data_IF_649532437072
#
_entry.id   IF_649532437072
#
_cell.length_a   1.000
_cell.length_b   1.000
_cell.length_c   1.000
_cell.angle_alpha   90.00
_cell.angle_beta   90.00
_cell.angle_gamma   90.00
#
_symmetry.space_group_name_H-M   'P 1'
#
loop_
_entity.id
_entity.type
_entity.pdbx_description
1 polymer ?
#
# COMPACT_ATOMS: atom_id res chain seq x y z
N UNK A 1 -0.89 23.58 -3.01
CA UNK A 1 -1.87 23.66 -2.86
C UNK A 1 -3.05 23.29 -3.88
N UNK A 2 -3.11 23.97 -5.09
CA UNK A 2 -4.86 23.40 -5.95
C UNK A 2 -4.18 21.72 -6.92
N UNK A 3 -3.04 22.01 -6.70
CA UNK A 3 -2.58 20.88 -7.05
C UNK A 3 -2.79 19.17 -6.65
N UNK A 4 -2.30 19.61 -5.69
CA UNK A 4 -2.72 18.50 -4.46
C UNK A 4 -3.69 17.96 -4.35
N UNK A 5 -5.02 18.87 -4.11
CA UNK A 5 -6.27 18.75 -4.23
C UNK A 5 -6.89 17.92 -5.47
N UNK A 6 -6.09 18.51 -6.47
CA UNK A 6 -6.55 17.69 -8.04
C UNK A 6 -5.84 15.96 -7.79
N UNK A 7 -4.89 15.96 -7.15
CA UNK A 7 -4.46 14.41 -7.04
C UNK A 7 -5.24 13.97 -6.07
N UNK A 8 -5.78 14.10 -5.51
CA UNK A 8 -6.28 13.44 -3.89
C UNK A 8 -7.91 13.25 -5.07
N UNK A 9 -8.23 14.05 -5.28
CA UNK A 9 -9.88 14.10 -6.51
C UNK A 9 -9.44 12.50 -7.22
N UNK A 10 -8.35 12.51 -8.10
CA UNK A 10 -8.15 11.78 -8.92
C UNK A 10 -8.27 10.16 -8.39
N UNK A 11 -7.30 9.98 -7.04
CA UNK A 11 -7.43 8.73 -6.31
C UNK A 11 -8.71 8.45 -5.66
N UNK A 12 -9.59 9.40 -5.39
CA UNK A 12 -10.69 9.16 -5.25
C UNK A 12 -11.20 8.47 -5.46
N UNK A 13 -11.72 8.87 -7.03
CA UNK A 13 -12.39 8.54 -8.24
C UNK A 13 -11.70 6.84 -8.71
N UNK A 14 -10.63 6.85 -8.52
CA UNK A 14 -9.92 5.44 -9.22
C UNK A 14 -10.10 4.40 -7.68
N UNK A 15 -10.23 4.34 -6.47
CA UNK A 15 -10.57 4.40 -5.31
C UNK A 15 -12.21 3.36 -5.52
N UNK A 16 -12.91 4.43 -5.78
CA UNK A 16 -14.61 4.09 -5.79
C UNK A 16 -14.74 3.30 -6.95
N UNK A 17 -13.78 3.46 -8.14
CA UNK A 17 -14.02 2.63 -9.81
C UNK A 17 -13.13 1.08 -9.56
N UNK A 18 -12.38 1.13 -8.52
CA UNK A 18 -11.87 -0.27 -8.21
C UNK A 18 -12.43 -1.10 -7.08
N UNK A 19 -13.44 -0.18 -6.15
CA UNK A 19 -14.37 -0.71 -5.04
C UNK A 19 -15.21 -1.45 -6.10
N UNK A 20 -15.97 -0.77 -7.13
CA UNK A 20 -16.85 -0.95 -8.20
C UNK A 20 -16.72 -2.55 -8.52
N UNK A 21 -15.49 -1.94 -9.01
CA UNK A 21 -14.91 -3.26 -10.53
C UNK A 21 -15.16 -4.60 -9.50
N UNK A 22 -14.24 -4.40 -8.44
CA UNK A 22 -14.19 -5.76 -7.57
C UNK A 22 -15.69 -6.29 -7.41
N UNK A 23 -16.38 -5.40 -7.14
CA UNK A 23 -18.28 -5.55 -7.07
C UNK A 23 -18.61 -6.08 -8.11
N UNK A 24 -18.06 -6.13 -10.07
CA UNK A 24 -18.89 -6.11 -10.62
C UNK A 24 -18.17 -8.12 -11.06
N UNK A 25 -16.53 -8.06 -10.84
CA UNK A 25 -16.07 -9.30 -10.90
C UNK A 25 -16.82 -10.52 -9.81
N UNK A 26 -17.71 -10.04 -9.08
CA UNK A 26 -18.45 -11.00 -8.50
C UNK A 26 -19.88 -11.09 -8.42
N UNK A 27 -20.16 -11.20 -9.77
CA UNK A 27 -21.10 -11.54 -9.72
C UNK A 27 -21.49 -13.00 -10.47
N UNK A 28 -20.56 -13.86 -10.66
CA UNK A 28 -20.39 -15.40 -10.85
C UNK A 28 -20.18 -16.52 -10.06
N UNK A 29 -20.57 -15.97 -8.63
CA UNK A 29 -20.67 -17.27 -7.81
C UNK A 29 -21.63 -16.90 -6.40
N UNK A 30 -22.81 -17.12 -6.32
CA UNK A 30 -23.60 -17.37 -5.48
C UNK A 30 -23.19 -17.44 -4.22
N UNK A 31 -22.50 -18.30 -3.51
CA UNK A 31 -21.82 -18.51 -1.99
C UNK A 31 -21.08 -16.80 -1.71
N UNK A 32 -20.74 -16.11 -2.33
CA UNK A 32 -19.68 -15.05 -1.99
C UNK A 32 -20.67 -13.89 -1.23
N UNK A 33 -22.06 -14.01 -1.26
CA UNK A 33 -22.67 -12.69 -1.53
C UNK A 33 -22.58 -12.02 0.00
N UNK A 34 -22.98 -12.59 1.13
CA UNK A 34 -23.00 -12.28 2.78
C UNK A 34 -21.64 -11.53 3.42
N UNK A 35 -20.28 -12.23 2.72
CA UNK A 35 -19.25 -12.05 3.21
C UNK A 35 -18.71 -10.19 2.45
N UNK A 36 -18.73 -10.31 0.98
CA UNK A 36 -18.82 -8.97 0.20
C UNK A 36 -20.06 -8.03 0.56
N UNK A 37 -21.11 -8.11 1.30
CA UNK A 37 -22.19 -7.07 1.81
C UNK A 37 -21.52 -6.18 3.04
N UNK A 38 -21.08 -7.83 3.86
CA UNK A 38 -20.27 -6.97 5.26
C UNK A 38 -19.16 -5.88 4.86
N UNK A 39 -18.40 -6.56 3.74
CA UNK A 39 -17.13 -5.40 3.34
C UNK A 39 -17.32 -4.16 2.31
N UNK A 40 -18.80 -4.35 2.24
CA UNK A 40 -19.29 -3.25 1.40
C UNK A 40 -19.99 -2.10 2.78
N UNK A 41 -19.94 -2.49 3.37
CA UNK A 41 -20.71 -2.09 4.72
C UNK A 41 -19.50 -0.95 5.48
N UNK A 42 -18.43 -1.71 5.28
CA UNK A 42 -16.70 -1.16 5.68
C UNK A 42 -16.27 -0.44 4.30
N UNK A 43 -16.62 -0.14 3.41
CA UNK A 43 -16.43 0.92 2.63
C UNK A 43 -15.95 2.18 3.38
N UNK A 44 -14.33 2.24 3.75
CA UNK A 44 -14.69 3.53 4.67
C UNK A 44 -14.50 4.37 3.60
N UNK A 45 -14.48 5.65 3.61
CA UNK A 45 -13.86 6.91 2.96
C UNK A 45 -13.06 7.23 4.07
N UNK A 46 -12.00 6.85 3.46
CA UNK A 46 -10.70 7.27 4.01
C UNK A 46 -10.12 8.34 3.53
N UNK A 47 -10.91 9.23 2.42
CA UNK A 47 -10.86 10.27 1.83
C UNK A 47 -10.04 11.41 2.32
N UNK A 48 -11.28 11.97 3.30
CA UNK A 48 -11.48 13.08 3.83
C UNK A 48 -11.57 13.19 5.49
N UNK A 49 -10.95 12.19 5.96
CA UNK A 49 -10.98 11.97 7.50
C UNK A 49 -9.54 12.76 7.94
N UNK A 50 -9.38 13.52 8.29
CA UNK A 50 -8.39 14.08 9.32
C UNK A 50 -8.86 13.23 10.68
N UNK A 51 -7.64 13.02 11.00
CA UNK A 51 -6.89 12.20 12.06
C UNK A 51 -7.04 12.58 13.23
N UNK A 52 -8.02 13.56 14.21
CA UNK A 52 -8.00 13.61 15.41
C UNK A 52 -7.27 12.63 16.42
N UNK A 53 -6.39 13.71 16.80
CA UNK A 53 -5.37 12.84 18.23
C UNK A 53 -5.88 11.70 19.10
N UNK A 54 -6.82 12.04 19.56
CA UNK A 54 -7.63 11.87 20.85
C UNK A 54 -8.95 10.06 20.34
N UNK A 55 -9.11 10.45 19.42
CA UNK A 55 -10.07 9.26 18.54
C UNK A 55 -9.10 8.08 17.95
N UNK A 56 -8.72 8.70 16.82
CA UNK A 56 -8.06 8.09 15.71
C UNK A 56 -7.01 6.83 16.31
N UNK A 57 -6.77 6.61 17.18
CA UNK A 57 -5.38 5.71 17.44
C UNK A 57 -6.30 4.04 17.58
N UNK A 58 -7.39 4.28 18.32
CA UNK A 58 -8.50 3.64 18.43
C UNK A 58 -9.41 2.77 16.99
N UNK A 59 -9.61 4.35 16.67
CA UNK A 59 -10.51 3.75 14.79
C UNK A 59 -9.40 3.28 14.09
N UNK A 60 -8.26 3.30 14.07
CA UNK A 60 -7.09 3.13 13.32
C UNK A 60 -6.85 1.47 13.63
N UNK A 61 -6.89 1.18 14.87
CA UNK A 61 -7.10 -0.11 15.39
C UNK A 61 -8.11 -1.05 14.73
N UNK A 62 -9.36 -0.67 15.04
CA UNK A 62 -10.59 -1.15 14.91
C UNK A 62 -10.54 -1.42 13.52
N UNK A 63 -10.20 -0.32 12.35
CA UNK A 63 -10.40 -0.68 11.23
C UNK A 63 -9.28 -1.65 10.38
N UNK A 64 -7.79 -1.59 11.60
CA UNK A 64 -7.17 -2.56 10.94
C UNK A 64 -7.39 -4.04 11.51
N UNK A 65 -8.07 -4.20 12.20
CA UNK A 65 -9.03 -5.49 12.81
C UNK A 65 -9.64 -5.85 11.53
N UNK A 66 -10.97 -5.19 11.50
CA UNK A 66 -11.85 -5.27 10.19
C UNK A 66 -11.25 -6.03 9.22
N UNK A 67 -10.16 -5.09 8.88
CA UNK A 67 -9.40 -5.49 7.83
C UNK A 67 -8.59 -6.69 7.59
N UNK A 68 -8.35 -7.68 8.94
CA UNK A 68 -7.06 -8.49 9.19
C UNK A 68 -8.54 -9.81 9.38
N UNK A 69 -9.92 -9.58 9.44
CA UNK A 69 -10.70 -10.08 10.36
C UNK A 69 -10.90 -11.48 8.76
N UNK A 70 -10.76 -11.12 7.49
CA UNK A 70 -11.50 -12.34 6.64
C UNK A 70 -9.96 -13.05 6.46
N UNK A 71 -8.52 -12.56 6.34
CA UNK A 71 -7.64 -13.69 6.54
C UNK A 71 -7.85 -14.86 7.68
N UNK A 72 -8.58 -14.29 9.00
CA UNK A 72 -7.98 -14.99 9.87
C UNK A 72 -9.41 -16.07 10.38
N UNK A 73 -10.49 -15.94 9.24
CA UNK A 73 -11.37 -16.07 8.87
C UNK A 73 -11.37 -17.63 8.09
N UNK A 74 -10.35 -17.27 7.47
CA UNK A 74 -9.64 -18.20 6.22
C UNK A 74 -9.01 -19.33 6.76
N UNK A 75 -8.06 -18.76 8.05
CA UNK A 75 -7.38 -19.82 8.60
C UNK A 75 -7.44 -20.76 9.40
N UNK A 76 -9.32 -19.98 10.08
CA UNK A 76 -9.55 -20.37 11.54
C UNK A 76 -11.04 -21.92 10.83
N UNK A 77 -11.45 -21.19 9.47
CA UNK A 77 -12.07 -22.05 8.96
C UNK A 77 -11.63 -23.66 8.34
N UNK A 78 -11.09 -23.21 7.25
CA UNK A 78 -9.98 -24.17 6.84
C UNK A 78 -8.44 -24.02 6.96
N UNK A 79 -8.31 -24.62 7.92
CA UNK A 79 -6.78 -24.77 8.79
C UNK A 79 -5.48 -25.53 7.57
N UNK A 80 -6.00 -26.25 6.73
CA UNK A 80 -5.40 -26.79 5.86
C UNK A 80 -4.97 -26.47 4.67
N UNK A 81 -5.78 -25.66 3.95
CA UNK A 81 -5.10 -24.78 2.89
C UNK A 81 -4.66 -23.05 3.49
N UNK A 82 -3.95 -22.88 2.34
CA UNK A 82 -3.40 -21.63 1.95
C UNK A 82 -4.23 -20.41 2.29
N UNK A 83 -3.87 -19.74 2.98
CA UNK A 83 -5.37 -17.77 3.27
C UNK A 83 -5.40 -17.75 1.20
N UNK A 84 -4.03 -17.72 0.99
CA UNK A 84 -4.11 -17.27 -0.42
C UNK A 84 -4.96 -17.57 -1.83
N UNK A 85 -4.95 -19.37 -1.35
CA UNK A 85 -6.18 -20.31 -1.76
C UNK A 85 -7.90 -19.78 -1.71
N UNK A 86 -8.04 -19.70 -0.31
CA UNK A 86 -9.49 -19.74 0.18
C UNK A 86 -9.71 -18.10 -0.31
N UNK A 87 -8.53 -17.13 -0.11
CA UNK A 87 -9.71 -15.90 -0.27
C UNK A 87 -9.07 -15.32 -2.24
N UNK A 88 -8.45 -15.69 -2.62
CA UNK A 88 -7.92 -15.62 -3.76
C UNK A 88 -6.96 -14.43 -4.19
N UNK A 89 -5.97 -14.21 -4.75
CA UNK A 89 -5.19 -12.92 -5.36
C UNK A 89 -5.63 -11.81 -5.11
N UNK A 90 -7.35 -11.68 -5.78
CA UNK A 90 -7.32 -10.05 -6.13
C UNK A 90 -7.67 -9.44 -4.52
N UNK A 91 -8.69 -10.23 -3.65
CA UNK A 91 -8.84 -10.18 -2.15
C UNK A 91 -8.01 -9.76 -1.34
N UNK A 92 -6.89 -10.90 -1.47
CA UNK A 92 -5.59 -10.87 -0.34
C UNK A 92 -4.97 -9.60 -0.95
N UNK A 93 -4.11 -9.13 -2.24
CA UNK A 93 -4.14 -7.82 -2.47
C UNK A 93 -4.68 -6.56 -2.38
N UNK A 94 -6.18 -6.96 -2.51
CA UNK A 94 -6.87 -5.83 -1.77
C UNK A 94 -6.92 -5.07 -0.34
N UNK A 95 -7.11 -6.27 0.12
CA UNK A 95 -6.50 -6.27 2.07
C UNK A 95 -5.31 -5.84 2.22
N UNK A 96 -4.34 -6.58 1.60
CA UNK A 96 -3.31 -5.78 1.97
C UNK A 96 -3.12 -4.30 1.47
N UNK A 97 -3.52 -3.93 0.45
CA UNK A 97 -3.35 -2.53 -0.04
C UNK A 97 -4.06 -1.33 0.72
N UNK A 98 -5.38 -2.07 1.58
CA UNK A 98 -6.21 -0.91 2.11
C UNK A 98 -5.81 -0.88 3.65
N UNK A 99 -5.10 -1.99 4.39
CA UNK A 99 -4.15 -1.68 5.66
C UNK A 99 -2.93 -0.93 5.42
N UNK A 100 -1.83 -1.00 4.43
CA UNK A 100 -1.01 -0.25 4.11
C UNK A 100 -1.60 0.83 3.65
N UNK A 101 -2.31 1.47 2.81
CA UNK A 101 -2.87 3.06 2.50
C UNK A 101 -3.25 3.23 3.47
N UNK A 102 -4.36 2.87 4.65
CA UNK A 102 -4.78 3.42 6.13
C UNK A 102 -3.70 3.78 6.70
N UNK A 103 -2.23 2.82 7.05
CA UNK A 103 -1.54 3.25 8.00
C UNK A 103 -0.62 4.60 6.92
N UNK A 104 -0.70 4.28 5.85
CA UNK A 104 -0.13 5.51 4.99
C UNK A 104 -0.75 7.03 5.43
N UNK A 105 -2.03 7.06 5.20
CA UNK A 105 -2.82 8.05 5.81
C UNK A 105 -2.37 8.41 6.36
N UNK A 106 -2.85 7.73 7.96
CA UNK A 106 -2.66 7.75 9.33
C UNK A 106 -1.37 8.68 9.30
N UNK A 107 -0.32 8.12 9.03
CA UNK A 107 1.44 8.72 9.57
C UNK A 107 1.55 9.92 8.53
N UNK A 108 0.79 10.05 7.43
CA UNK A 108 0.74 11.11 6.62
C UNK A 108 0.25 12.53 7.52
N UNK A 109 -1.07 11.88 8.01
CA UNK A 109 -1.25 13.44 9.08
C UNK A 109 -0.27 13.81 10.45
N UNK A 110 -0.17 12.20 10.96
CA UNK A 110 0.94 12.69 12.12
C UNK A 110 2.33 13.22 11.48
N UNK A 111 2.93 12.93 10.68
CA UNK A 111 4.13 13.65 9.95
C UNK A 111 3.92 15.31 9.93
N UNK A 112 2.54 15.80 10.22
CA UNK A 112 2.54 16.83 9.81
C UNK A 112 2.44 17.54 11.10
N UNK A 113 2.23 16.73 12.36
CA UNK A 113 2.22 16.85 13.54
C UNK A 113 3.94 16.63 14.38
N UNK A 114 5.03 17.64 14.44
CA UNK A 114 6.26 17.21 14.57
C UNK A 114 6.09 16.77 16.20
N UNK A 115 5.71 17.36 17.22
CA UNK A 115 5.92 17.18 18.28
C UNK A 115 5.18 16.35 19.22
N UNK A 116 4.21 15.82 18.32
CA UNK A 116 3.53 14.85 19.02
C UNK A 116 4.46 13.37 18.42
N UNK A 117 4.93 13.65 17.52
CA UNK A 117 5.74 12.59 17.29
C UNK A 117 7.27 12.34 17.64
N UNK A 118 7.62 13.32 18.64
CA UNK A 118 8.72 13.21 20.06
C UNK A 118 8.60 12.64 20.69
N UNK A 119 7.35 12.40 20.78
CA UNK A 119 6.39 12.32 22.26
C UNK A 119 6.27 10.49 21.69
N UNK A 120 6.25 10.38 20.54
CA UNK A 120 4.76 8.96 20.18
C UNK A 120 6.26 8.53 19.38
N UNK A 121 7.54 8.71 19.46
CA UNK A 121 8.16 8.23 18.29
C UNK A 121 8.02 6.55 17.99
N UNK A 122 8.31 5.54 19.12
CA UNK A 122 8.29 4.10 18.50
C UNK A 122 6.79 3.97 17.91
N UNK A 123 6.15 4.19 18.43
CA UNK A 123 4.32 4.34 17.84
C UNK A 123 4.14 5.15 16.48
N UNK A 124 4.64 5.67 16.24
CA UNK A 124 5.00 6.30 15.09
C UNK A 124 5.85 5.41 14.05
N UNK A 125 7.02 5.07 14.66
CA UNK A 125 7.95 3.97 13.56
C UNK A 125 6.74 2.58 13.42
N UNK A 126 6.56 2.09 14.55
CA UNK A 126 6.38 0.81 14.59
C UNK A 126 4.53 1.11 13.19
N UNK A 127 4.06 1.99 13.23
CA UNK A 127 3.06 2.30 11.66
C UNK A 127 3.58 2.57 10.57
N UNK A 128 4.45 2.82 10.57
CA UNK A 128 4.97 2.90 9.68
C UNK A 128 5.76 1.19 8.82
N UNK A 129 6.70 0.89 9.84
CA UNK A 129 7.50 -0.57 9.64
C UNK A 129 5.86 -1.43 9.31
N UNK A 130 4.56 -1.31 9.69
CA UNK A 130 3.50 -2.24 9.64
C UNK A 130 3.49 -2.05 7.75
N UNK A 131 2.57 -0.77 7.55
CA UNK A 131 2.48 -0.23 6.27
C UNK A 131 3.49 -0.61 5.32
N UNK A 132 4.78 -0.14 5.37
CA UNK A 132 5.65 -0.83 4.33
C UNK A 132 5.25 -2.08 4.02
N UNK A 133 5.16 -3.07 5.31
CA UNK A 133 5.05 -4.46 5.35
C UNK A 133 3.84 -4.49 4.22
N UNK A 134 2.48 -4.33 4.97
CA UNK A 134 1.55 -4.74 4.36
C UNK A 134 1.55 -4.32 2.88
N UNK A 135 2.14 -3.36 1.89
CA UNK A 135 2.42 -2.63 0.61
C UNK A 135 3.27 -3.16 0.10
N UNK A 136 4.35 -3.63 1.05
CA UNK A 136 5.06 -4.72 0.20
C UNK A 136 4.41 -6.08 0.01
N UNK A 137 3.73 -7.01 1.18
CA UNK A 137 2.96 -8.05 0.48
C UNK A 137 1.83 -7.73 -0.70
N UNK A 138 1.53 -6.36 -0.64
CA UNK A 138 0.50 -6.26 -1.84
C UNK A 138 1.13 -6.54 -3.23
N UNK A 139 1.88 -5.82 -3.37
CA UNK A 139 2.85 -6.09 -4.74
C UNK A 139 3.78 -7.34 -5.22
N UNK A 140 3.57 -8.25 -3.40
CA UNK A 140 4.10 -9.56 -4.11
C UNK A 140 2.58 -10.71 -4.25
N UNK A 141 1.60 -10.01 -3.73
CA UNK A 141 0.50 -11.31 -3.59
C UNK A 141 0.63 -12.32 -5.58
N UNK A 142 0.74 -11.30 -6.51
CA UNK A 142 1.31 -12.04 -7.71
C UNK A 142 2.61 -12.16 -8.59
N UNK A 143 2.29 -13.34 -8.63
CA UNK A 143 4.14 -13.56 -9.18
C UNK A 143 3.97 -12.60 -10.57
N UNK A 144 5.41 -12.04 -10.61
CA UNK A 144 5.94 -11.55 -11.73
C UNK A 144 5.58 -12.57 -13.04
N UNK A 145 5.32 -12.22 -14.60
CA UNK A 145 5.51 -13.08 -15.58
C UNK A 145 6.37 -13.83 -16.16
N UNK A 146 7.04 -14.70 -16.14
CA UNK A 146 8.10 -15.10 -16.90
C UNK A 146 7.33 -14.79 -18.10
N UNK A 147 8.68 -14.20 -18.96
CA UNK A 147 8.66 -13.87 -20.52
C UNK A 147 8.63 -15.13 -20.97
N UNK A 148 8.01 -16.24 -21.08
CA UNK A 148 8.58 -17.27 -21.71
C UNK A 148 8.94 -17.14 -23.33
N UNK A 149 9.47 -17.49 -24.57
CA UNK A 149 10.04 -17.07 -25.55
C UNK A 149 8.69 -17.74 -26.65
N UNK A 150 7.46 -18.23 -26.22
CA UNK A 150 6.76 -18.39 -27.33
C UNK A 150 5.27 -17.58 -27.08
N UNK A 151 5.43 -16.72 -26.20
CA UNK A 151 4.59 -15.59 -25.91
C UNK A 151 4.51 -14.22 -26.60
N UNK A 152 4.00 -14.09 -27.63
CA UNK A 152 4.51 -12.84 -28.89
C UNK A 152 3.18 -11.74 -27.36
N UNK A 153 4.23 -11.19 -26.73
CA UNK A 153 3.93 -9.21 -26.74
C UNK A 153 3.63 -8.28 -27.89
N UNK A 154 2.47 -8.04 -28.15
CA UNK A 154 2.30 -7.06 -29.44
C UNK A 154 3.13 -5.83 -29.15
N UNK A 155 2.84 -5.45 -27.56
CA UNK A 155 3.52 -4.25 -26.83
C UNK A 155 4.68 -4.62 -25.65
N UNK A 156 5.90 -4.43 -26.03
CA UNK A 156 6.77 -4.77 -25.26
C UNK A 156 6.31 -3.77 -23.90
N UNK A 157 6.05 -2.81 -23.86
CA UNK A 157 5.84 -2.20 -23.02
C UNK A 157 5.17 -2.56 -21.62
N UNK A 158 3.59 -3.20 -22.23
CA UNK A 158 2.79 -4.18 -21.24
C UNK A 158 3.88 -5.49 -20.74
N UNK A 159 4.54 -6.30 -21.82
CA UNK A 159 5.66 -7.23 -21.40
C UNK A 159 6.27 -7.13 -20.07
N UNK A 160 7.66 -5.96 -20.21
CA UNK A 160 7.80 -5.29 -19.07
C UNK A 160 7.23 -4.62 -17.64
N UNK A 161 6.01 -4.35 -18.04
CA UNK A 161 5.48 -4.04 -16.42
C UNK A 161 4.94 -5.59 -15.97
N UNK A 162 4.81 -6.03 -16.55
CA UNK A 162 4.07 -7.39 -16.38
C UNK A 162 5.04 -8.28 -15.63
N UNK A 163 6.20 -8.62 -16.48
CA UNK A 163 7.43 -8.98 -15.74
C UNK A 163 8.42 -7.97 -14.47
N UNK A 164 7.95 -7.01 -14.52
CA UNK A 164 8.59 -6.13 -13.47
C UNK A 164 7.11 -6.43 -12.39
N UNK A 165 6.13 -7.04 -12.42
CA UNK A 165 5.20 -7.11 -11.56
C UNK A 165 3.98 -5.77 -11.00
N UNK A 166 4.05 -4.77 -12.18
CA UNK A 166 3.18 -3.88 -12.70
C UNK A 166 2.09 -4.22 -13.25
N UNK A 167 0.67 -4.57 -12.15
CA UNK A 167 -0.19 -4.83 -12.93
C UNK A 167 -1.70 -3.86 -13.35
N UNK A 168 -1.02 -2.74 -12.11
CA UNK A 168 -2.46 -1.30 -12.46
C UNK A 168 -1.44 0.01 -11.81
N UNK A 169 -2.51 1.19 -11.95
CA UNK A 169 -2.12 2.04 -11.01
C UNK A 169 -2.37 2.15 -9.84
N UNK A 170 -2.65 1.08 -9.14
CA UNK A 170 -2.56 0.96 -7.97
C UNK A 170 -0.82 0.40 -7.21
N UNK A 171 -0.34 -0.35 -8.06
CA UNK A 171 0.84 -0.94 -8.05
C UNK A 171 1.70 0.11 -8.16
N UNK A 172 1.76 1.44 -8.85
CA UNK A 172 2.80 2.64 -8.88
C UNK A 172 2.14 3.64 -7.26
N UNK A 173 1.29 3.82 -7.41
CA UNK A 173 0.94 4.53 -6.18
C UNK A 173 1.49 3.32 -4.84
N UNK A 174 1.10 2.63 -4.58
CA UNK A 174 1.41 1.53 -3.93
C UNK A 174 3.16 1.81 -3.49
N UNK A 175 4.15 1.93 -4.82
CA UNK A 175 5.76 2.12 -4.91
C UNK A 175 5.69 3.57 -4.34
N UNK A 176 4.86 4.72 -4.28
CA UNK A 176 5.44 5.88 -3.90
C UNK A 176 4.80 6.04 -2.81
N UNK A 177 3.91 5.45 -2.30
CA UNK A 177 3.64 5.09 -0.39
C UNK A 177 4.60 4.33 -0.15
N UNK A 178 5.19 3.78 0.03
CA UNK A 178 6.66 2.67 0.38
C UNK A 178 7.57 3.72 0.00
N UNK A 179 8.00 4.69 -0.52
CA UNK A 179 9.00 5.42 -0.54
C UNK A 179 8.73 6.44 0.28
N UNK A 180 7.61 7.20 0.24
CA UNK A 180 7.51 8.05 1.67
C UNK A 180 7.51 7.58 3.08
N UNK A 181 6.72 6.64 3.02
CA UNK A 181 7.12 6.04 4.41
C UNK A 181 8.37 5.47 4.92
N UNK A 182 9.44 4.97 4.23
CA UNK A 182 10.51 4.80 3.91
C UNK A 182 11.00 5.93 4.63
N UNK A 183 11.23 6.97 3.81
CA UNK A 183 11.49 8.48 3.97
C UNK A 183 11.74 9.15 5.29
N UNK A 184 9.55 8.94 5.63
CA UNK A 184 9.90 9.50 6.87
C UNK A 184 10.42 8.66 8.44
N UNK A 185 10.99 7.41 8.20
CA UNK A 185 11.18 6.59 9.19
C UNK A 185 12.43 6.64 9.08
N UNK A 186 13.14 6.76 7.89
CA UNK A 186 14.53 7.14 8.26
C UNK A 186 14.90 8.33 8.85
N UNK A 187 13.97 9.22 8.39
CA UNK A 187 14.19 10.75 9.00
C UNK A 187 14.11 10.82 10.51
N UNK A 188 13.63 10.03 11.25
CA UNK A 188 13.02 9.83 12.24
C UNK A 188 13.68 8.83 12.99
N UNK A 189 13.94 7.83 12.31
CA UNK A 189 15.10 6.84 13.03
C UNK A 189 16.89 7.87 13.27
N UNK A 190 17.38 8.11 12.69
CA UNK A 190 18.34 8.84 12.60
C UNK A 190 18.28 9.91 13.74
N UNK A 191 17.52 10.16 14.28
CA UNK A 191 17.00 11.54 15.64
C UNK A 191 16.99 10.26 17.10
N UNK A 192 17.71 9.40 16.34
CA UNK A 192 17.65 8.42 17.90
C UNK A 192 18.92 7.72 18.29
N UNK A 193 19.60 8.35 19.18
CA UNK A 193 21.35 7.87 19.88
C UNK A 193 20.88 6.61 20.63
N UNK A 194 19.41 5.70 20.67
CA UNK A 194 19.67 4.60 21.79
C UNK A 194 18.52 3.85 21.51
N UNK A 195 18.55 2.63 21.51
CA UNK A 195 17.74 1.52 21.69
C UNK A 195 18.48 -0.48 21.56
N UNK A 196 18.95 -0.65 21.93
CA UNK A 196 19.08 -2.24 21.41
C UNK A 196 18.38 -3.14 21.77
N UNK A 197 17.45 -2.42 20.92
CA UNK A 197 15.85 -3.91 20.76
C UNK A 197 15.93 -4.27 19.77
N UNK A 198 16.26 -5.42 19.45
CA UNK A 198 16.38 -6.86 18.29
C UNK A 198 16.43 -6.05 17.02
N UNK A 199 17.40 -5.85 16.50
CA UNK A 199 17.54 -6.05 15.35
C UNK A 199 17.45 -6.42 13.77
N UNK A 200 16.79 -8.13 14.44
CA UNK A 200 16.29 -8.82 13.03
C UNK A 200 14.58 -8.25 12.62
N UNK A 201 14.64 -8.13 12.93
CA UNK A 201 12.84 -7.46 13.08
C UNK A 201 12.57 -6.13 11.92
N UNK A 202 13.66 -5.62 11.94
CA UNK A 202 13.81 -3.76 11.67
C UNK A 202 14.04 -4.22 10.15
N UNK A 203 12.83 -3.40 9.51
CA UNK A 203 13.03 -2.98 8.04
C UNK A 203 13.79 -2.19 7.63
N UNK A 204 14.99 -2.46 6.35
CA UNK A 204 16.01 -1.87 5.93
C UNK A 204 15.40 -0.63 4.95
N UNK A 205 14.82 0.31 5.65
CA UNK A 205 13.77 1.56 5.26
C UNK A 205 14.50 2.47 3.82
N UNK A 206 15.66 2.22 3.77
CA UNK A 206 16.54 3.27 3.59
C UNK A 206 16.82 1.85 1.81
N UNK A 207 17.38 0.81 2.12
CA UNK A 207 17.06 0.37 0.85
C UNK A 207 15.67 -0.27 0.30
N UNK A 208 14.85 -0.82 1.30
CA UNK A 208 13.44 -1.33 0.51
C UNK A 208 13.28 0.29 -0.51
N UNK A 209 13.12 2.36 0.40
CA UNK A 209 12.98 3.14 -0.09
C UNK A 209 13.14 3.39 -1.69
N UNK A 210 14.87 3.16 -1.56
CA UNK A 210 15.22 3.38 -2.52
C UNK A 210 15.34 2.59 -4.12
N UNK A 211 15.18 1.20 -3.77
CA UNK A 211 14.92 0.28 -4.13
C UNK A 211 13.67 0.27 -4.98
N UNK A 212 12.59 0.65 -4.43
CA UNK A 212 10.79 0.89 -4.66
C UNK A 212 10.53 2.25 -5.63
N UNK A 213 11.41 3.08 -4.85
CA UNK A 213 11.62 4.57 -5.81
C UNK A 213 12.49 4.47 -6.99
N UNK A 214 13.05 3.92 -7.20
CA UNK A 214 13.86 3.66 -8.90
C UNK A 214 12.81 2.66 -9.40
N UNK A 215 12.28 1.84 -8.75
CA UNK A 215 11.41 0.93 -9.84
C UNK A 215 10.21 2.12 -10.25
N UNK A 216 9.45 2.95 -9.01
CA UNK A 216 8.53 3.69 -9.42
C UNK A 216 9.25 4.46 -10.74
N UNK A 217 10.03 5.51 -10.60
CA UNK A 217 10.83 6.23 -11.32
C UNK A 217 10.74 5.69 -12.80
N UNK A 218 11.85 4.85 -12.79
CA UNK A 218 11.58 3.69 -14.30
C UNK A 218 11.08 3.81 -14.84
N UNK A 219 8.99 3.20 -14.10
CA UNK A 219 7.85 2.89 -14.50
C UNK A 219 7.65 4.18 -15.52
N UNK A 220 7.13 5.72 -14.26
CA UNK A 220 6.42 6.50 -15.15
C UNK A 220 7.31 7.23 -15.98
N UNK A 221 8.40 7.32 -15.89
CA UNK A 221 9.33 8.38 -17.26
C UNK A 221 9.65 7.47 -18.14
N UNK A 222 9.15 6.14 -18.10
CA UNK A 222 9.92 5.43 -19.16
C UNK A 222 8.33 4.73 -19.97
N UNK A 223 7.86 3.79 -19.64
CA UNK A 223 6.60 3.52 -20.71
C UNK A 223 5.49 4.22 -20.27
N UNK A 224 5.22 4.63 -19.11
CA UNK A 224 4.27 5.85 -18.92
C UNK A 224 4.35 7.41 -18.81
N UNK A 225 5.64 7.55 -19.48
CA UNK A 225 5.90 8.80 -19.83
C UNK A 225 5.15 9.61 -20.65
N UNK A 226 3.94 10.66 -19.85
CA UNK A 226 3.12 11.56 -20.41
C UNK A 226 1.50 11.12 -19.70
N UNK A 227 1.33 9.86 -19.05
CA UNK A 227 0.65 9.55 -18.78
C UNK A 227 -0.48 10.28 -17.32
N UNK A 228 0.18 11.35 -16.79
CA UNK A 228 -0.21 11.79 -16.28
C UNK A 228 0.81 11.50 -14.51
N UNK A 229 1.67 10.28 -14.38
CA UNK A 229 2.50 10.68 -13.19
C UNK A 229 3.72 11.40 -13.11
N UNK A 230 3.98 11.89 -11.73
CA UNK A 230 4.94 12.59 -11.34
C UNK A 230 5.54 12.12 -10.87
N UNK A 231 7.06 12.27 -10.92
CA UNK A 231 8.63 12.03 -10.63
C UNK A 231 9.12 12.69 -9.35
N UNK A 232 8.78 14.33 -9.52
CA UNK A 232 9.67 15.15 -8.60
C UNK A 232 10.15 14.62 -7.38
N UNK A 233 8.50 14.50 -6.50
CA UNK A 233 8.51 13.75 -5.36
C UNK A 233 9.64 12.85 -4.53
N UNK A 234 9.82 11.81 -5.84
CA UNK A 234 9.99 10.46 -5.83
C UNK A 234 11.35 10.59 -5.89
N UNK A 235 12.10 11.90 -6.66
CA UNK A 235 13.77 12.08 -6.69
C UNK A 235 14.29 12.76 -5.58
N UNK A 236 12.97 13.87 -5.18
CA UNK A 236 13.70 14.51 -4.02
C UNK A 236 13.73 13.38 -2.77
N UNK A 237 13.06 12.73 -2.57
CA UNK A 237 13.45 11.44 -1.84
C UNK A 237 14.39 10.80 -1.76
N UNK A 238 14.44 10.24 -3.07
CA UNK A 238 15.78 9.70 -3.70
C UNK A 238 17.31 10.23 -3.12
N UNK A 239 17.74 11.48 -3.75
CA UNK A 239 18.80 12.47 -3.50
C UNK A 239 18.70 12.68 -1.59
N UNK A 240 17.98 12.22 -0.93
CA UNK A 240 17.84 12.20 0.83
C UNK A 240 18.44 10.64 1.15
N UNK A 241 17.91 9.71 0.75
CA UNK A 241 17.59 8.37 0.96
C UNK A 241 19.26 7.72 0.41
N UNK A 242 19.81 8.19 -0.77
CA UNK A 242 21.13 7.86 -1.34
C UNK A 242 21.95 8.96 -0.14
#
# INVERSE_FOLDING_TARGET
MADDYRRSVELERRIFELDNKCATLRTEKPGNRESCRQLRNTSLPLVDQEFPEDTSPFKIQQLLQDLTEPEVLAGRLVPAQEVQSVLGLELLECLYWRRGALLYMYCHTLHQRKQWIKKNKATFLKCLQEGVRYLMRMLQVRNSVKLNDGVVFHDSATANFLAEGIFSDTHLLTMMYIGEMCFWAVKYEDCSMDTTERKEDRLHFRDIGTQILHKYVLACEGPLQGQGWNTENAKEILNILQ
#
